data_IF_410528626445
#
_entry.id   IF_410528626445
#
_cell.length_a   1.000
_cell.length_b   1.000
_cell.length_c   1.000
_cell.angle_alpha   90.00
_cell.angle_beta   90.00
_cell.angle_gamma   90.00
#
_symmetry.space_group_name_H-M   'P 1'
#
loop_
_entity.id
_entity.type
_entity.pdbx_description
1 polymer ?
#
# COMPACT_ATOMS: atom_id res chain seq x y z
N UNK A 1 -11.76 2.67 14.83
CA UNK A 1 -10.41 3.54 14.73
C UNK A 1 -9.23 2.90 15.51
N UNK A 2 -8.98 2.89 16.78
CA UNK A 2 -8.42 2.82 17.38
C UNK A 2 -7.55 1.10 17.24
N UNK A 3 -8.97 0.43 17.22
CA UNK A 3 -8.63 -1.12 16.78
C UNK A 3 -7.52 -1.66 15.17
N UNK A 4 -8.08 -0.84 14.12
CA UNK A 4 -7.65 -0.46 13.16
C UNK A 4 -6.31 -0.28 13.44
N UNK A 5 -5.59 1.04 13.97
CA UNK A 5 -4.23 1.28 13.77
C UNK A 5 -3.64 -0.02 14.90
N UNK A 6 -3.91 -0.59 15.88
CA UNK A 6 -3.76 -1.75 16.69
C UNK A 6 -3.64 -2.65 15.45
N UNK A 7 -4.58 -3.40 15.19
CA UNK A 7 -4.52 -4.27 13.99
C UNK A 7 -3.26 -3.85 13.09
N UNK A 8 -2.94 -3.29 12.40
CA UNK A 8 -2.48 -2.55 11.25
C UNK A 8 -0.96 -2.74 12.21
N UNK A 9 -0.71 -2.32 13.36
CA UNK A 9 0.61 -2.53 13.66
C UNK A 9 1.31 -4.01 13.92
N UNK A 10 -0.05 -5.06 14.68
CA UNK A 10 0.24 -5.99 14.71
C UNK A 10 0.29 -7.11 13.71
N UNK A 11 -0.52 -6.52 12.87
CA UNK A 11 -0.05 -7.39 11.35
C UNK A 11 1.56 -6.85 11.01
N UNK A 12 1.90 -6.04 10.71
CA UNK A 12 3.28 -5.33 10.30
C UNK A 12 4.21 -6.16 11.20
N UNK A 13 4.12 -6.38 12.73
CA UNK A 13 4.86 -7.17 13.92
C UNK A 13 4.28 -8.97 13.68
N UNK A 14 3.37 -9.67 13.26
CA UNK A 14 3.34 -10.69 13.40
C UNK A 14 3.98 -11.33 11.58
N UNK A 15 3.59 -10.76 10.20
CA UNK A 15 3.65 -10.97 9.15
C UNK A 15 5.32 -10.80 8.55
N UNK A 16 5.77 -9.19 9.14
CA UNK A 16 6.69 -9.09 8.51
C UNK A 16 8.22 -8.76 9.93
N UNK A 17 7.51 -9.09 11.18
CA UNK A 17 8.92 -9.44 11.59
C UNK A 17 9.11 -10.80 12.52
N UNK A 18 8.19 -11.31 13.43
CA UNK A 18 8.24 -12.31 13.79
C UNK A 18 8.15 -13.48 13.52
N UNK A 19 7.37 -13.55 12.29
CA UNK A 19 7.50 -15.09 11.40
C UNK A 19 8.64 -14.97 10.74
N UNK A 20 9.12 -14.16 9.99
CA UNK A 20 10.69 -13.86 9.67
C UNK A 20 12.05 -14.66 10.07
N UNK A 21 11.72 -13.82 11.91
CA UNK A 21 12.45 -14.11 12.87
C UNK A 21 12.30 -15.75 13.31
N UNK A 22 11.27 -16.01 13.54
CA UNK A 22 10.96 -17.44 13.73
C UNK A 22 11.83 -18.31 12.74
N UNK A 23 11.33 -18.11 11.10
CA UNK A 23 12.06 -18.41 10.26
C UNK A 23 13.69 -18.70 10.69
N UNK A 24 14.03 -17.58 10.79
CA UNK A 24 15.68 -17.88 10.45
C UNK A 24 16.29 -17.61 11.52
N UNK A 25 15.61 -18.20 12.90
CA UNK A 25 15.59 -18.90 13.84
C UNK A 25 15.97 -20.89 13.51
N UNK A 26 15.20 -21.51 12.32
CA UNK A 26 15.16 -22.54 12.51
C UNK A 26 16.26 -22.86 11.15
N UNK A 27 16.28 -21.56 9.46
CA UNK A 27 16.62 -22.01 8.79
C UNK A 27 18.38 -21.22 8.84
N UNK A 28 18.12 -20.32 9.44
CA UNK A 28 19.72 -19.68 9.33
C UNK A 28 18.74 -18.53 8.24
N UNK A 29 19.27 -16.75 8.52
CA UNK A 29 19.11 -15.68 7.85
C UNK A 29 19.68 -16.08 6.15
N UNK A 30 18.30 -15.80 5.84
CA UNK A 30 19.04 -15.99 4.10
C UNK A 30 18.09 -14.60 3.24
N UNK A 31 19.51 -13.79 3.21
CA UNK A 31 18.98 -12.53 2.34
C UNK A 31 18.66 -12.47 0.74
N UNK A 32 17.87 -11.84 0.12
CA UNK A 32 17.04 -12.24 -1.15
C UNK A 32 17.71 -10.73 -1.80
N UNK A 33 18.33 -9.69 -1.46
CA UNK A 33 18.70 -8.65 -1.69
C UNK A 33 20.08 -8.51 -1.78
N UNK A 34 20.83 -8.93 -0.99
CA UNK A 34 22.01 -8.63 -0.94
C UNK A 34 23.07 -9.53 -0.31
N UNK A 35 23.92 -10.33 -0.37
CA UNK A 35 24.87 -11.60 -0.16
C UNK A 35 25.31 -11.03 1.44
N UNK A 36 24.96 -9.93 2.17
CA UNK A 36 25.88 -9.58 3.37
C UNK A 36 25.05 -10.02 4.47
N UNK A 37 25.20 -10.17 5.49
CA UNK A 37 24.84 -10.99 6.45
C UNK A 37 25.37 -10.36 7.77
N UNK A 38 24.83 -9.71 8.56
CA UNK A 38 25.11 -8.82 9.55
C UNK A 38 24.23 -9.37 11.15
N UNK A 39 24.38 -9.88 11.46
CA UNK A 39 23.65 -10.78 12.63
C UNK A 39 23.84 -9.91 13.97
N UNK A 40 24.41 -8.48 14.22
CA UNK A 40 24.43 -7.45 15.50
C UNK A 40 23.84 -6.32 15.06
N UNK A 41 23.52 -6.00 13.62
CA UNK A 41 22.34 -4.89 12.60
C UNK A 41 21.31 -5.90 12.82
N UNK A 42 21.12 -6.96 12.28
CA UNK A 42 19.62 -7.62 12.61
C UNK A 42 18.89 -7.94 13.66
N UNK A 43 19.72 -8.22 14.56
CA UNK A 43 19.34 -7.90 15.84
C UNK A 43 18.65 -6.57 16.58
N UNK A 44 19.74 -5.53 16.20
CA UNK A 44 19.23 -4.08 16.35
C UNK A 44 17.82 -3.42 15.46
N UNK A 45 17.75 -4.23 14.31
CA UNK A 45 16.87 -3.73 13.46
C UNK A 45 15.27 -4.34 14.36
N UNK A 46 15.31 -5.53 14.45
CA UNK A 46 14.67 -6.63 15.17
C UNK A 46 14.31 -5.54 16.20
N UNK A 47 14.96 -5.06 17.24
CA UNK A 47 14.25 -4.61 18.45
C UNK A 47 14.33 -3.02 18.54
N UNK A 48 14.52 -2.32 17.38
CA UNK A 48 14.25 -0.84 17.42
C UNK A 48 12.25 -0.96 16.32
N UNK A 49 12.19 -2.09 15.46
CA UNK A 49 11.36 -2.04 15.18
C UNK A 49 10.55 -2.63 16.47
N UNK A 50 10.15 -3.43 17.25
CA UNK A 50 9.18 -4.48 17.83
C UNK A 50 9.16 -3.27 19.49
N UNK A 51 10.19 -2.84 19.65
CA UNK A 51 10.07 -1.96 20.65
C UNK A 51 9.10 -0.68 20.50
N UNK A 52 9.85 0.09 19.30
CA UNK A 52 8.79 0.78 18.99
C UNK A 52 7.24 1.23 18.44
N UNK A 53 6.50 -0.17 18.18
CA UNK A 53 5.73 -0.75 17.72
C UNK A 53 4.74 -1.07 18.74
N UNK A 54 5.54 -1.84 19.63
CA UNK A 54 4.64 -2.27 21.04
C UNK A 54 4.41 -1.14 22.21
N UNK A 55 5.68 -0.29 22.47
CA UNK A 55 5.59 0.46 22.73
C UNK A 55 4.45 1.99 22.49
N UNK A 56 4.13 1.86 21.20
CA UNK A 56 3.08 2.32 20.22
C UNK A 56 1.77 1.96 20.86
N UNK A 57 1.21 0.60 20.63
CA UNK A 57 0.37 -0.23 21.02
C UNK A 57 -0.05 -0.02 22.51
N UNK A 58 0.96 -0.18 23.50
CA UNK A 58 0.74 0.23 25.11
C UNK A 58 0.33 1.58 25.50
N UNK A 59 0.73 2.44 24.76
CA UNK A 59 0.78 4.38 24.77
C UNK A 59 -0.92 4.36 24.10
N UNK A 60 -1.34 3.82 23.17
CA UNK A 60 -2.26 3.62 22.70
C UNK A 60 -3.56 3.26 23.54
N UNK A 61 -3.14 1.85 24.06
CA UNK A 61 -4.22 1.18 24.73
C UNK A 61 -4.46 1.92 25.93
N UNK A 62 -3.33 2.79 27.09
CA UNK A 62 -3.73 3.80 27.90
C UNK A 62 -4.53 5.16 27.44
N UNK A 63 -4.70 5.33 26.55
CA UNK A 63 -5.35 6.72 26.04
C UNK A 63 -6.95 6.04 26.18
N UNK A 64 -7.45 7.00 27.42
CA UNK A 64 -9.04 6.92 27.71
C UNK A 64 -9.75 7.45 26.44
N UNK A 65 -9.93 7.40 25.37
CA UNK A 65 -10.62 7.78 24.22
C UNK A 65 -11.83 6.60 24.20
N UNK A 66 -12.97 7.62 23.68
CA UNK A 66 -13.94 6.33 23.38
C UNK A 66 -13.99 5.68 21.92
N UNK A 67 -14.37 4.62 21.78
CA UNK A 67 -14.77 3.88 20.79
C UNK A 67 -15.28 4.39 19.48
N UNK A 68 -14.30 5.22 18.53
CA UNK A 68 -15.86 5.97 17.40
C UNK A 68 -15.82 4.80 16.18
N UNK A 69 -16.56 4.27 15.75
CA UNK A 69 -17.07 3.87 14.82
C UNK A 69 -17.76 4.26 13.63
N UNK A 70 -17.33 4.52 12.05
CA UNK A 70 -17.58 5.38 11.34
C UNK A 70 -18.93 4.45 10.86
N UNK A 71 -20.18 5.48 10.28
CA UNK A 71 -21.60 5.60 9.21
C UNK A 71 -21.01 5.25 8.54
N UNK A 72 -21.41 4.41 7.32
CA UNK A 72 -22.15 4.62 5.81
C UNK A 72 -22.77 5.80 5.46
N UNK A 73 -22.35 6.68 4.61
CA UNK A 73 -22.80 7.82 4.02
C UNK A 73 -23.34 7.91 2.44
N UNK A 74 -22.69 7.00 2.01
CA UNK A 74 -22.38 7.36 0.60
C UNK A 74 -24.31 6.12 -0.15
N UNK A 75 -24.88 6.61 -1.10
CA UNK A 75 -25.36 5.80 -2.38
C UNK A 75 -25.18 4.84 -3.12
N UNK A 76 -24.98 3.64 -3.19
CA UNK A 76 -24.29 2.53 -3.57
C UNK A 76 -24.17 2.38 -5.08
N UNK A 77 -25.03 2.28 -5.68
CA UNK A 77 -24.99 2.12 -7.31
C UNK A 77 -24.00 2.73 -8.35
N UNK A 78 -23.67 3.91 -7.88
CA UNK A 78 -22.67 4.49 -8.74
C UNK A 78 -20.97 4.15 -7.79
N UNK A 79 -21.00 3.79 -7.09
CA UNK A 79 -19.59 4.03 -6.39
C UNK A 79 -19.32 2.12 -7.11
N UNK A 80 -20.42 0.97 -6.91
CA UNK A 80 -19.89 -0.37 -7.85
C UNK A 80 -19.39 0.03 -8.85
N UNK A 81 -20.09 0.83 -9.99
CA UNK A 81 -19.98 0.89 -11.48
C UNK A 81 -18.57 1.30 -11.67
N UNK A 82 -18.01 2.49 -10.64
CA UNK A 82 -17.09 2.55 -10.86
C UNK A 82 -15.95 1.63 -10.40
N UNK A 83 -15.97 1.76 -9.49
CA UNK A 83 -14.87 0.11 -9.02
C UNK A 83 -14.64 -1.18 -9.98
N UNK A 84 -15.38 -1.43 -10.55
CA UNK A 84 -15.13 -2.60 -11.42
C UNK A 84 -15.04 -1.79 -12.71
N UNK A 85 -15.43 -0.36 -13.29
CA UNK A 85 -15.00 0.11 -14.22
C UNK A 85 -13.50 0.47 -14.37
N UNK A 86 -12.96 0.76 -12.78
CA UNK A 86 -11.76 1.24 -12.14
C UNK A 86 -10.48 -0.02 -13.00
N UNK A 87 -10.93 -1.42 -12.26
CA UNK A 87 -10.36 -2.29 -12.16
C UNK A 87 -9.92 -2.71 -13.97
N UNK A 88 -11.05 -2.45 -14.89
CA UNK A 88 -11.31 -3.00 -16.33
C UNK A 88 -10.32 -2.00 -16.77
N UNK A 89 -10.15 -1.05 -16.47
CA UNK A 89 -10.01 -0.01 -17.60
C UNK A 89 -8.32 0.39 -16.82
N UNK A 90 -7.96 -0.23 -15.50
CA UNK A 90 -6.73 -0.71 -15.56
C UNK A 90 -6.16 -1.72 -16.36
N UNK A 91 -6.64 -2.90 -15.89
CA UNK A 91 -6.36 -4.20 -16.65
C UNK A 91 -5.78 -3.99 -17.94
N UNK A 92 -7.19 -3.16 -19.01
CA UNK A 92 -6.85 -3.24 -20.21
C UNK A 92 -5.86 -2.42 -20.67
N UNK A 93 -5.57 -1.06 -20.13
CA UNK A 93 -4.74 -0.09 -20.01
C UNK A 93 -3.11 -0.69 -19.75
N UNK A 94 -3.04 -1.86 -18.70
CA UNK A 94 -1.70 -2.25 -18.65
C UNK A 94 -1.14 -3.16 -19.94
N UNK A 95 -2.32 -4.02 -20.40
CA UNK A 95 -2.00 -5.12 -21.38
C UNK A 95 -1.70 -4.08 -22.79
N UNK A 96 -2.57 -3.11 -22.97
CA UNK A 96 -2.44 -2.50 -24.13
C UNK A 96 -0.91 -1.69 -24.04
N UNK A 97 -0.54 -1.32 -22.82
CA UNK A 97 0.93 -0.74 -22.74
C UNK A 97 1.57 -1.63 -22.84
N UNK A 98 1.87 -3.20 -22.85
CA UNK A 98 2.79 -4.06 -23.34
C UNK A 98 3.33 -4.46 -21.85
N UNK A 99 2.31 -4.32 -20.56
CA UNK A 99 2.23 -4.82 -19.47
C UNK A 99 3.64 -4.71 -18.72
N UNK A 100 4.34 -5.47 -17.83
CA UNK A 100 5.06 -5.03 -17.08
C UNK A 100 6.52 -4.56 -17.42
N UNK A 101 6.90 -4.99 -18.63
CA UNK A 101 7.87 -4.25 -18.91
C UNK A 101 7.99 -3.05 -19.35
N UNK A 102 6.91 -2.77 -20.16
CA UNK A 102 6.57 -1.24 -19.78
C UNK A 102 6.50 0.01 -18.95
N UNK A 103 5.89 -0.78 -17.85
CA UNK A 103 5.64 -0.11 -16.55
C UNK A 103 7.36 -0.01 -15.67
N UNK A 104 8.38 -1.41 -16.33
CA UNK A 104 9.49 -0.75 -15.52
C UNK A 104 10.23 0.19 -16.56
N UNK A 105 10.54 -0.24 -17.86
CA UNK A 105 10.81 0.99 -18.71
C UNK A 105 10.38 2.97 -18.69
N UNK A 106 9.52 2.71 -17.82
CA UNK A 106 8.45 4.01 -17.79
C UNK A 106 7.98 4.58 -18.87
N UNK A 107 7.34 3.49 -19.83
CA UNK A 107 6.94 4.19 -20.80
C UNK A 107 5.45 4.12 -20.92
N UNK A 108 5.03 4.41 -19.93
CA UNK A 108 3.55 4.78 -19.67
C UNK A 108 3.51 6.32 -18.91
N UNK A 109 4.66 6.58 -18.70
CA UNK A 109 4.50 8.05 -17.95
C UNK A 109 4.09 9.12 -18.94
N UNK A 110 3.50 9.95 -18.23
CA UNK A 110 2.97 11.24 -19.48
C UNK A 110 1.75 10.48 -20.12
N UNK A 111 1.44 9.59 -20.25
CA UNK A 111 0.22 9.36 -21.07
C UNK A 111 -1.34 9.03 -20.43
N UNK A 112 -2.21 9.71 -21.09
CA UNK A 112 -3.70 10.26 -21.15
C UNK A 112 -3.81 9.06 -20.35
N UNK A 113 -3.70 7.60 -20.34
CA UNK A 113 -4.45 6.65 -19.03
C UNK A 113 -3.54 6.52 -17.96
N UNK A 114 -2.60 7.27 -17.83
CA UNK A 114 -2.24 7.37 -16.02
C UNK A 114 -2.56 8.77 -15.69
N UNK A 115 -2.83 9.59 -16.46
CA UNK A 115 -3.79 10.69 -15.95
C UNK A 115 -4.82 10.48 -14.93
N UNK A 116 -5.95 9.52 -16.37
CA UNK A 116 -6.93 8.85 -15.80
C UNK A 116 -7.03 7.92 -14.46
N UNK A 117 -5.91 7.16 -14.58
CA UNK A 117 -5.67 6.39 -12.87
C UNK A 117 -5.18 6.90 -12.09
N UNK A 118 -4.97 8.07 -11.93
CA UNK A 118 -4.81 8.62 -10.75
C UNK A 118 -6.43 8.72 -10.01
N UNK A 119 -7.24 8.73 -10.26
CA UNK A 119 -8.35 8.83 -10.36
C UNK A 119 -9.19 8.41 -9.73
N UNK A 120 -8.68 6.73 -10.31
CA UNK A 120 -9.24 5.86 -10.38
C UNK A 120 -8.58 4.70 -9.51
N UNK A 121 -8.21 4.91 -8.27
CA UNK A 121 -7.32 4.24 -7.78
C UNK A 121 -8.27 2.73 -6.69
N UNK A 122 -7.84 1.23 -7.77
CA UNK A 122 -9.07 0.32 -6.83
C UNK A 122 -9.04 -0.19 -5.58
N UNK A 123 -8.46 0.29 -5.25
CA UNK A 123 -7.84 -0.30 -3.15
C UNK A 123 -8.87 1.47 -2.75
N UNK A 124 -8.48 2.22 -3.00
CA UNK A 124 -9.38 3.36 -2.38
C UNK A 124 -11.01 2.72 -2.46
N UNK A 125 -11.12 2.95 -3.74
CA UNK A 125 -12.86 1.90 -4.33
C UNK A 125 -13.96 1.14 -3.54
N UNK A 126 -12.53 0.09 -3.86
CA UNK A 126 -12.51 -1.16 -2.39
C UNK A 126 -13.07 -0.62 -1.35
N UNK A 127 -12.28 0.22 -0.90
CA UNK A 127 -12.53 0.31 0.74
C UNK A 127 -14.17 1.28 0.97
N UNK A 128 -14.33 2.36 -0.09
CA UNK A 128 -15.23 3.12 -0.37
C UNK A 128 -16.64 1.78 -0.84
N UNK A 129 -16.57 1.29 -1.34
CA UNK A 129 -17.06 0.40 -1.89
C UNK A 129 -18.20 -0.63 -0.74
N UNK A 130 -17.11 -1.26 0.44
CA UNK A 130 -17.12 -1.76 1.28
C UNK A 130 -17.87 -1.01 2.83
N UNK A 131 -17.22 -0.05 2.57
CA UNK A 131 -17.57 0.61 4.55
C UNK A 131 -18.04 2.19 4.27
N UNK A 132 -18.32 2.43 3.24
CA UNK A 132 -18.97 4.27 2.88
C UNK A 132 -19.87 4.03 2.49
N UNK A 133 -20.45 3.02 1.79
CA UNK A 133 -21.68 2.91 0.98
C UNK A 133 -22.76 2.16 1.73
N UNK A 134 -24.14 2.56 2.07
CA UNK A 134 -25.06 2.30 2.39
C UNK A 134 -25.61 1.16 1.93
N UNK A 135 -25.66 0.76 1.25
CA UNK A 135 -26.43 -0.32 -0.32
C UNK A 135 -25.07 -1.46 0.22
N UNK A 136 -25.89 -2.93 0.12
CA UNK A 136 -24.94 -3.85 0.78
C UNK A 136 -24.57 -4.54 -0.69
N UNK A 137 -23.31 -4.91 -1.03
CA UNK A 137 -22.99 -5.35 -2.06
C UNK A 137 -22.08 -6.54 -1.65
N UNK A 138 -21.87 -8.00 -2.93
CA UNK A 138 -21.04 -8.96 -2.66
C UNK A 138 -19.39 -8.65 -2.54
N UNK A 139 -19.50 -8.85 -1.17
CA UNK A 139 -17.88 -8.69 -1.10
C UNK A 139 -17.10 -9.44 -1.48
N UNK A 140 -17.55 -11.14 -1.49
CA UNK A 140 -16.43 -12.09 -2.04
C UNK A 140 -16.17 -11.56 -3.76
N UNK A 141 -17.10 -11.17 -4.38
CA UNK A 141 -17.16 -11.01 -5.80
C UNK A 141 -16.34 -9.37 -6.01
N UNK A 142 -16.33 -8.29 -4.97
CA UNK A 142 -15.79 -7.55 -5.18
C UNK A 142 -14.18 -7.98 -4.95
N UNK A 143 -14.15 -8.20 -3.38
CA UNK A 143 -12.30 -9.00 -3.28
C UNK A 143 -11.81 -9.96 -4.28
N UNK A 144 -12.23 -10.65 -4.68
CA UNK A 144 -11.96 -11.75 -5.96
C UNK A 144 -11.67 -10.83 -6.94
N UNK A 145 -12.59 -10.04 -7.58
CA UNK A 145 -12.38 -8.85 -8.77
C UNK A 145 -10.66 -8.43 -8.36
N UNK A 146 -10.62 -7.57 -7.38
CA UNK A 146 -9.43 -6.98 -6.62
C UNK A 146 -7.99 -7.78 -6.85
N UNK A 147 -8.58 -8.72 -6.28
CA UNK A 147 -7.25 -9.91 -6.17
C UNK A 147 -6.60 -10.49 -7.86
N UNK A 148 -7.79 -10.72 -8.64
CA UNK A 148 -7.60 -10.62 -10.36
C UNK A 148 -6.93 -9.72 -10.90
N UNK A 149 -6.99 -8.38 -10.65
CA UNK A 149 -6.47 -7.04 -10.40
C UNK A 149 -5.21 -7.32 -10.51
N UNK A 150 -4.68 -7.76 -9.37
CA UNK A 150 -3.12 -7.30 -8.44
C UNK A 150 -2.64 -8.49 -8.97
N UNK A 151 -2.95 -9.99 -8.88
CA UNK A 151 -2.51 -11.42 -9.69
C UNK A 151 -1.97 -10.48 -10.96
N UNK A 152 -3.13 -10.36 -12.15
CA UNK A 152 -3.38 -10.46 -13.39
C UNK A 152 -2.01 -9.14 -13.81
N UNK A 153 -1.99 -8.28 -13.04
CA UNK A 153 -0.79 -6.97 -13.35
C UNK A 153 0.53 -7.68 -12.89
N UNK A 154 0.90 -8.67 -12.31
CA UNK A 154 2.34 -9.49 -12.08
C UNK A 154 2.67 -8.99 -10.81
N UNK A 155 1.65 -8.51 -9.70
CA UNK A 155 1.80 -8.10 -8.63
C UNK A 155 1.92 -9.28 -7.22
N UNK A 156 2.60 -9.75 -6.67
CA UNK A 156 2.91 -10.89 -5.95
C UNK A 156 2.42 -10.60 -4.66
N UNK A 157 1.66 -9.32 -4.05
CA UNK A 157 0.71 -9.18 -3.22
C UNK A 157 -0.54 -9.16 -2.62
N UNK A 158 -1.41 -9.83 -3.73
CA UNK A 158 -2.76 -9.80 -4.00
C UNK A 158 -3.62 -10.19 -2.76
N UNK A 159 -2.97 -10.92 -2.20
CA UNK A 159 -3.57 -11.67 -0.88
C UNK A 159 -3.16 -10.49 0.24
N UNK A 160 -2.20 -10.49 0.44
CA UNK A 160 -1.77 -9.66 1.84
C UNK A 160 -2.17 -8.35 1.02
N UNK A 161 -3.00 -7.12 0.35
CA UNK A 161 -3.56 -6.55 0.27
C UNK A 161 -5.03 -6.53 0.96
N UNK A 162 -5.31 -7.39 0.80
CA UNK A 162 -6.75 -8.02 1.40
C UNK A 162 -6.89 -8.21 3.15
N UNK A 163 -5.56 -8.00 3.54
CA UNK A 163 -5.48 -7.97 5.08
C UNK A 163 -5.80 -6.50 5.33
N UNK A 164 -5.33 -5.77 4.90
CA UNK A 164 -5.36 -4.10 4.74
C UNK A 164 -7.16 -3.74 5.20
N UNK A 165 -8.13 -4.55 3.56
CA UNK A 165 -9.17 -4.60 4.04
C UNK A 165 -10.28 -4.84 5.23
N UNK A 166 -8.89 -5.53 5.65
CA UNK A 166 -9.83 -6.41 6.93
C UNK A 166 -9.54 -5.29 8.28
N UNK A 167 -7.94 -5.21 8.19
CA UNK A 167 -7.70 -3.99 9.48
C UNK A 167 -7.99 -2.76 9.12
N UNK A 168 -8.47 -2.39 7.96
CA UNK A 168 -9.18 -0.79 7.54
C UNK A 168 -10.49 -0.65 8.27
N UNK A 169 -11.71 -1.68 7.52
CA UNK A 169 -12.82 -2.40 7.93
C UNK A 169 -13.42 -2.21 9.41
N UNK A 170 -12.35 -2.62 10.33
CA UNK A 170 -12.55 -2.84 11.70
C UNK A 170 -12.60 -1.11 12.58
N UNK A 171 -12.28 -0.08 11.43
CA UNK A 171 -13.06 1.27 12.21
C UNK A 171 -14.23 1.57 11.02
N UNK A 172 -14.54 0.47 10.95
CA UNK A 172 -16.44 1.55 10.28
C UNK A 172 -17.40 0.12 10.36
N UNK A 173 -18.34 1.13 10.72
CA UNK A 173 -19.92 -0.09 11.07
C UNK A 173 -20.17 -1.00 9.99
N UNK A 174 -19.72 -0.94 8.99
CA UNK A 174 -19.88 -2.44 7.42
C UNK A 174 -19.24 -3.50 7.89
N UNK A 175 -18.21 -3.37 8.67
CA UNK A 175 -17.27 -4.25 8.84
C UNK A 175 -18.23 -5.15 10.10
N UNK A 176 -18.99 -5.33 10.76
CA UNK A 176 -19.85 -6.13 11.03
C UNK A 176 -20.56 -7.19 10.25
N UNK A 177 -21.05 -6.75 9.42
CA UNK A 177 -21.49 -7.46 8.20
C UNK A 177 -20.55 -8.34 7.19
N UNK A 178 -19.25 -7.89 7.44
CA UNK A 178 -18.68 -7.97 6.03
C UNK A 178 -17.50 -8.56 6.81
N UNK A 179 -17.26 -8.22 8.02
CA UNK A 179 -15.88 -8.98 8.80
C UNK A 179 -15.68 -10.96 8.05
N UNK A 180 -16.77 -11.33 9.11
CA UNK A 180 -16.93 -12.87 8.77
C UNK A 180 -16.82 -13.34 7.27
N UNK A 181 -17.46 -12.59 6.35
CA UNK A 181 -16.81 -13.31 5.18
C UNK A 181 -15.28 -12.74 4.90
N UNK A 182 -14.77 -11.52 4.90
CA UNK A 182 -13.50 -11.24 4.82
C UNK A 182 -12.99 -12.09 5.44
N UNK A 183 -13.00 -12.51 6.65
CA UNK A 183 -11.94 -13.77 7.35
C UNK A 183 -12.38 -14.79 6.79
N UNK A 184 -13.26 -15.27 6.03
CA UNK A 184 -13.39 -16.77 5.60
C UNK A 184 -13.02 -16.65 4.42
N UNK A 185 -12.51 -15.61 3.02
CA UNK A 185 -11.83 -15.27 2.18
C UNK A 185 -10.32 -15.63 2.67
N UNK A 186 -9.34 -14.74 3.46
CA UNK A 186 -9.04 -14.67 4.13
C UNK A 186 -8.22 -16.42 4.33
N UNK A 187 -8.91 -17.20 5.22
CA UNK A 187 -8.46 -18.64 5.27
C UNK A 187 -8.18 -19.14 4.25
N UNK A 188 -9.15 -19.02 3.04
CA UNK A 188 -8.75 -20.19 1.68
C UNK A 188 -7.91 -19.56 0.89
N UNK A 189 -7.89 -17.63 0.74
CA UNK A 189 -7.34 -17.15 -0.05
C UNK A 189 -5.44 -17.42 0.61
N UNK A 190 -5.34 -17.84 1.84
CA UNK A 190 -3.89 -18.09 1.99
C UNK A 190 -3.27 -19.20 1.70
N UNK A 191 -4.37 -20.70 1.30
CA UNK A 191 -3.78 -21.68 0.71
C UNK A 191 -3.95 -21.55 -0.68
N UNK A 192 -4.19 -20.52 -1.37
CA UNK A 192 -4.49 -20.21 -2.76
C UNK A 192 -2.73 -19.12 -2.86
N UNK A 193 -2.67 -18.64 -2.06
CA UNK A 193 -1.06 -17.88 -2.02
C UNK A 193 -0.47 -17.97 -2.52
N UNK A 194 0.88 -18.97 -2.22
CA UNK A 194 1.36 -19.78 -2.86
C UNK A 194 1.34 -19.91 -4.51
N UNK A 195 0.38 -20.54 -4.68
CA UNK A 195 -0.02 -20.75 -6.55
C UNK A 195 -0.48 -19.19 -7.06
N UNK A 196 -1.15 -18.51 -6.42
CA UNK A 196 -1.25 -16.88 -7.07
C UNK A 196 0.63 -16.09 -6.76
N UNK A 197 1.06 -16.32 -6.32
CA UNK A 197 2.58 -15.76 -6.17
C UNK A 197 3.30 -16.54 -7.03
N UNK A 198 3.33 -17.75 -7.33
CA UNK A 198 4.02 -18.35 -8.54
C UNK A 198 3.55 -18.00 -10.10
N UNK A 199 2.62 -17.96 -10.15
CA UNK A 199 1.53 -17.22 -11.53
C UNK A 199 2.22 -15.95 -11.69
N UNK A 200 2.23 -14.98 -10.50
CA UNK A 200 2.58 -13.79 -11.08
C UNK A 200 4.53 -13.45 -10.90
N UNK A 201 5.40 -14.72 -10.34
CA UNK A 201 6.20 -14.97 -10.94
C UNK A 201 6.83 -15.24 -12.41
N UNK A 202 6.25 -16.44 -12.87
CA UNK A 202 5.79 -16.39 -14.12
C UNK A 202 5.53 -15.54 -15.21
N UNK A 203 4.85 -14.62 -14.56
CA UNK A 203 3.91 -13.41 -15.82
C UNK A 203 5.42 -12.66 -15.47
N UNK A 204 6.31 -12.25 -14.27
CA UNK A 204 7.59 -11.87 -14.84
C UNK A 204 8.17 -12.19 -15.70
N UNK A 205 8.72 -13.00 -16.36
CA UNK A 205 9.60 -13.94 -16.90
C UNK A 205 10.57 -14.46 -16.01
N UNK A 206 10.87 -14.91 -14.96
CA UNK A 206 11.21 -15.53 -13.94
C UNK A 206 11.37 -17.46 -14.15
N UNK A 207 10.54 -17.71 -15.26
CA UNK A 207 10.09 -19.15 -15.11
C UNK A 207 11.67 -20.11 -14.81
N UNK A 208 12.51 -19.68 -15.19
CA UNK A 208 13.92 -20.85 -15.32
C UNK A 208 14.11 -21.13 -14.18
N UNK A 209 14.01 -20.65 -12.68
CA UNK A 209 14.70 -21.23 -11.38
C UNK A 209 13.52 -21.37 -10.25
N UNK A 210 13.34 -22.31 -10.46
CA UNK A 210 12.06 -22.26 -9.58
C UNK A 210 12.15 -24.08 -9.00
N UNK A 211 12.87 -23.69 -8.15
CA UNK A 211 13.13 -24.85 -6.70
C UNK A 211 12.07 -24.27 -5.66
N UNK A 212 11.39 -25.56 -4.63
CA UNK A 212 10.39 -25.29 -3.94
C UNK A 212 11.14 -24.40 -2.61
N UNK A 213 12.66 -24.49 -2.46
CA UNK A 213 13.45 -23.78 -1.30
C UNK A 213 13.59 -22.93 -1.78
N UNK A 214 13.76 -22.53 -2.98
CA UNK A 214 13.98 -20.86 -3.54
C UNK A 214 12.22 -20.33 -3.64
N UNK A 215 11.46 -20.42 -3.84
CA UNK A 215 10.06 -20.11 -3.46
C UNK A 215 10.04 -19.91 -2.34
N UNK A 216 10.07 -20.59 -1.09
CA UNK A 216 10.24 -20.06 0.20
C UNK A 216 10.93 -19.49 0.89
N UNK A 217 12.00 -18.98 0.29
CA UNK A 217 12.82 -18.34 0.35
C UNK A 217 12.53 -17.17 0.07
N UNK A 218 12.36 -16.80 -1.23
CA UNK A 218 11.72 -15.75 -1.60
C UNK A 218 10.19 -15.49 -0.85
N UNK A 219 9.09 -16.10 -0.74
CA UNK A 219 8.21 -15.62 -0.07
C UNK A 219 8.68 -14.74 0.97
N UNK A 220 9.58 -15.70 2.50
CA UNK A 220 9.28 -15.01 3.58
C UNK A 220 10.69 -14.05 3.55
N UNK A 221 11.77 -13.78 2.72
CA UNK A 221 12.53 -12.57 2.58
C UNK A 221 11.77 -11.40 1.95
N UNK A 222 10.66 -11.58 1.09
CA UNK A 222 10.36 -10.94 0.60
C UNK A 222 9.05 -9.81 1.52
N UNK A 223 8.49 -10.79 2.38
CA UNK A 223 7.52 -10.57 3.65
C UNK A 223 8.20 -9.84 4.48
N UNK A 224 9.68 -10.30 4.82
CA UNK A 224 10.37 -9.95 5.68
C UNK A 224 10.70 -8.50 5.27
N UNK A 225 10.38 -7.63 6.67
CA UNK A 225 11.03 -5.89 6.44
C UNK A 225 12.95 -6.12 7.65
N UNK A 226 13.59 -7.50 7.65
CA UNK A 226 14.27 -7.42 8.39
C UNK A 226 15.87 -6.99 7.62
N UNK A 227 15.89 -7.63 6.30
CA UNK A 227 17.07 -7.41 5.45
C UNK A 227 16.83 -5.97 5.11
N UNK A 228 15.85 -5.39 4.86
CA UNK A 228 15.72 -3.83 4.55
C UNK A 228 15.66 -2.88 6.12
N UNK A 229 16.08 -3.68 6.56
CA UNK A 229 16.25 -2.61 8.35
C UNK A 229 17.64 -3.08 8.77
N UNK A 230 18.38 -4.39 8.48
CA UNK A 230 19.64 -4.49 9.10
C UNK A 230 20.35 -3.80 7.95
N UNK A 231 20.22 -3.94 6.49
CA UNK A 231 21.28 -3.22 5.60
C UNK A 231 21.73 -1.66 6.10
N UNK A 232 20.96 -0.69 6.87
CA UNK A 232 21.04 0.81 7.23
C UNK A 232 21.81 0.94 8.14
N UNK A 233 21.54 -0.02 9.17
CA UNK A 233 22.13 -0.21 10.56
C UNK A 233 23.83 -0.69 10.69
N UNK A 234 23.73 -1.58 9.66
CA UNK A 234 25.19 -2.11 9.23
C UNK A 234 26.50 -0.82 8.68
N UNK A 235 25.71 0.49 7.82
CA UNK A 235 26.42 1.33 6.74
C UNK A 235 26.45 1.90 8.32
N UNK A 236 25.73 2.39 8.78
CA UNK A 236 26.07 3.27 10.50
C UNK A 236 26.52 3.00 11.58
N UNK A 237 26.92 1.54 11.69
CA UNK A 237 27.52 1.05 12.25
C UNK A 237 28.78 0.84 12.37
N UNK A 238 29.39 0.88 10.60
CA UNK A 238 30.48 0.37 10.19
C UNK A 238 31.09 1.83 9.63
N UNK A 239 30.77 3.43 9.80
CA UNK A 239 30.98 4.38 9.50
C UNK A 239 30.87 4.45 7.61
N UNK A 240 30.21 3.37 7.11
CA UNK A 240 30.61 3.90 5.98
C UNK A 240 29.82 5.37 5.03
N UNK A 241 30.59 5.91 4.23
CA UNK A 241 29.67 6.88 3.52
C UNK A 241 28.10 7.20 3.46
N UNK A 242 27.50 7.93 3.89
CA UNK A 242 25.99 8.32 3.92
C UNK A 242 25.69 9.25 3.34
N UNK A 243 26.30 10.20 2.33
CA UNK A 243 26.20 11.18 2.04
C UNK A 243 25.10 11.48 1.19
N UNK A 244 24.77 10.34 0.44
CA UNK A 244 23.81 10.00 -0.50
C UNK A 244 22.31 9.97 -0.04
N UNK A 245 22.59 9.56 1.18
CA UNK A 245 20.95 8.96 2.40
C UNK A 245 21.04 10.30 2.85
N UNK A 246 21.71 11.48 3.36
CA UNK A 246 21.41 12.29 4.02
C UNK A 246 21.23 13.40 2.97
N UNK A 247 21.56 13.82 1.85
CA UNK A 247 21.05 14.78 0.68
C UNK A 247 19.65 13.86 0.17
N UNK A 248 19.57 12.87 -0.10
CA UNK A 248 18.09 12.33 -0.54
C UNK A 248 17.02 12.84 0.69
N UNK A 249 17.00 12.28 1.59
CA UNK A 249 16.56 13.01 2.92
C UNK A 249 16.52 14.27 3.57
N UNK A 250 17.29 15.15 2.62
CA UNK A 250 16.96 16.55 2.96
C UNK A 250 15.87 17.30 3.50
N UNK A 251 15.80 18.26 3.51
CA UNK A 251 14.21 19.40 3.50
C UNK A 251 13.85 19.14 1.96
N UNK A 252 15.00 19.74 0.89
CA UNK A 252 14.55 20.50 -0.03
C UNK A 252 14.81 19.17 -1.53
N UNK A 253 15.47 18.02 -1.24
CA UNK A 253 15.23 17.13 -1.69
C UNK A 253 13.73 16.42 -1.82
N UNK A 254 13.83 16.45 -0.52
CA UNK A 254 12.17 15.53 -0.30
C UNK A 254 11.02 16.79 -1.15
N UNK A 255 11.37 18.29 -0.63
CA UNK A 255 10.10 19.15 -1.28
C UNK A 255 10.30 18.82 -2.96
N UNK A 256 11.13 19.00 -3.20
CA UNK A 256 11.19 18.86 -4.92
C UNK A 256 10.69 17.45 -5.65
N UNK A 257 11.04 16.54 -4.89
CA UNK A 257 10.15 15.32 -5.07
C UNK A 257 8.88 15.15 -5.14
N UNK A 258 8.31 15.40 -3.77
CA UNK A 258 6.64 15.90 -3.23
C UNK A 258 6.18 17.04 -4.51
N UNK A 259 6.82 17.69 -5.01
CA UNK A 259 6.15 18.82 -5.77
C UNK A 259 5.93 17.61 -7.31
N UNK A 260 7.15 16.96 -7.82
CA UNK A 260 7.12 15.96 -8.88
C UNK A 260 6.20 15.20 -9.00
N UNK A 261 5.70 14.66 -7.54
CA UNK A 261 4.39 13.77 -7.52
C UNK A 261 3.02 14.24 -7.65
N UNK A 262 2.77 15.27 -7.47
CA UNK A 262 1.64 16.34 -7.71
C UNK A 262 1.70 16.58 -9.38
N UNK A 263 2.84 16.94 -10.00
CA UNK A 263 2.52 17.22 -11.35
C UNK A 263 3.05 16.52 -12.25
N UNK A 264 2.03 15.69 -13.58
CA UNK A 264 2.92 15.10 -14.09
C UNK A 264 3.57 15.61 -15.36
N UNK A 265 4.84 14.97 -15.52
CA UNK A 265 6.14 15.65 -16.32
C UNK A 265 6.81 16.26 -14.79
N UNK A 266 8.30 15.75 -15.45
CA UNK A 266 9.41 15.94 -14.31
C UNK A 266 9.84 17.34 -14.49
N UNK A 267 9.47 18.31 -13.42
CA UNK A 267 9.86 19.18 -13.19
C UNK A 267 11.56 19.73 -12.52
N UNK A 268 11.86 18.73 -11.61
CA UNK A 268 13.17 18.99 -11.51
C UNK A 268 14.30 17.59 -11.65
N UNK A 269 15.52 17.15 -11.88
CA UNK A 269 15.76 16.36 -11.86
C UNK A 269 15.58 15.34 -11.35
N UNK A 270 15.62 14.11 -11.77
CA UNK A 270 15.11 12.98 -12.07
C UNK A 270 15.74 12.08 -10.47
N UNK A 271 14.50 12.28 -9.57
CA UNK A 271 14.83 11.51 -8.49
C UNK A 271 13.70 10.57 -8.65
N UNK A 272 13.71 8.73 -8.99
CA UNK A 272 12.97 8.29 -8.93
C UNK A 272 11.87 7.83 -7.65
N UNK A 273 10.40 8.25 -8.13
CA UNK A 273 9.77 6.94 -7.23
C UNK A 273 9.50 5.80 -7.45
N UNK A 274 9.86 5.11 -6.20
CA UNK A 274 9.70 4.81 -5.26
C UNK A 274 11.38 4.69 -4.58
N UNK A 275 12.06 4.93 -3.22
CA UNK A 275 13.49 4.57 -2.57
C UNK A 275 14.35 3.99 -4.09
N UNK A 276 14.34 4.14 -5.08
CA UNK A 276 15.74 2.92 -5.83
C UNK A 276 16.83 3.35 -5.66
N UNK A 277 17.12 4.50 -4.90
CA UNK A 277 18.11 4.68 -4.22
C UNK A 277 18.56 3.81 -3.32
N UNK A 278 17.51 3.18 -2.67
CA UNK A 278 18.29 2.05 -1.50
C UNK A 278 19.26 1.65 -2.23
N UNK A 279 19.33 0.71 -3.01
CA UNK A 279 20.36 -0.11 -3.71
C UNK A 279 21.67 0.66 -4.00
N UNK A 280 21.14 2.12 -4.47
CA UNK A 280 22.82 2.61 -4.22
C UNK A 280 23.22 3.16 -2.95
N UNK A 281 22.48 3.75 -2.18
CA UNK A 281 22.91 3.80 -0.75
C UNK A 281 23.52 2.47 -0.18
N UNK A 282 22.93 1.23 -0.02
CA UNK A 282 23.40 0.29 1.02
C UNK A 282 23.83 -1.05 -0.08
N UNK A 283 23.31 -1.31 -0.89
CA UNK A 283 23.79 -2.34 -1.78
C UNK A 283 24.34 -2.41 -3.04
N UNK A 284 25.48 -1.00 -3.05
CA UNK A 284 26.91 -1.34 -3.60
C UNK A 284 26.25 -0.58 -4.97
N UNK A 285 24.89 -0.31 -5.58
CA UNK A 285 24.65 -0.22 -7.10
C UNK A 285 25.28 1.01 -7.55
N UNK A 286 25.73 1.57 -8.98
CA UNK A 286 25.53 3.18 -9.20
C UNK A 286 24.13 3.43 -9.23
N UNK A 287 24.02 5.05 -9.60
CA UNK A 287 22.56 5.95 -9.51
C UNK A 287 21.63 5.49 -10.85
N UNK A 288 22.98 5.26 -11.63
CA UNK A 288 22.62 5.38 -13.27
C UNK A 288 21.95 3.54 -13.32
N UNK A 289 22.25 2.92 -12.42
CA UNK A 289 21.28 1.42 -12.94
C UNK A 289 20.44 1.27 -12.10
N UNK A 290 20.68 2.04 -11.28
CA UNK A 290 19.69 1.67 -10.49
C UNK A 290 17.80 3.03 -11.06
N UNK A 291 18.45 3.98 -11.31
CA UNK A 291 17.18 4.69 -12.39
C UNK A 291 17.34 3.85 -13.43
N UNK A 292 18.00 2.98 -13.99
CA UNK A 292 17.40 1.96 -15.36
C UNK A 292 16.56 1.46 -15.10
N UNK A 293 16.77 0.48 -14.03
CA UNK A 293 16.30 -0.53 -13.99
C UNK A 293 15.10 -1.07 -12.68
N UNK A 294 14.85 0.34 -12.21
CA UNK A 294 13.54 0.55 -11.25
C UNK A 294 13.13 -0.36 -10.38
N UNK A 295 14.42 -0.02 -9.32
CA UNK A 295 15.02 -1.40 -8.13
C UNK A 295 14.48 -0.60 -7.00
N UNK A 296 13.44 -0.03 -6.60
CA UNK A 296 12.44 0.16 -5.38
C UNK A 296 12.61 -1.19 -3.92
N UNK A 297 13.54 -0.86 -3.06
CA UNK A 297 13.64 -1.01 -2.15
C UNK A 297 13.45 -0.20 -0.54
N UNK A 298 12.21 -0.12 0.37
CA UNK A 298 11.52 0.55 1.27
C UNK A 298 12.07 0.57 2.90
N UNK A 299 12.00 1.79 3.51
CA UNK A 299 12.96 1.58 4.98
C UNK A 299 11.35 1.19 5.12
N UNK A 300 11.38 0.62 6.88
CA UNK A 300 10.61 1.20 7.87
C UNK A 300 10.88 2.62 8.45
N UNK A 301 9.54 2.87 8.93
CA UNK A 301 9.41 4.18 10.03
C UNK A 301 10.51 4.05 11.14
N UNK A 302 10.91 2.96 11.86
CA UNK A 302 11.85 3.25 13.24
C UNK A 302 13.61 3.14 12.46
N UNK A 303 13.30 2.39 11.50
CA UNK A 303 14.80 2.15 10.89
C UNK A 303 15.37 3.59 10.43
N UNK A 304 14.15 4.14 9.55
CA UNK A 304 14.53 5.72 8.81
C UNK A 304 14.68 7.02 10.26
N UNK A 305 13.72 6.82 11.05
CA UNK A 305 13.72 7.50 12.33
C UNK A 305 15.34 7.74 12.95
N UNK A 306 15.62 6.23 12.86
CA UNK A 306 17.02 5.52 13.61
C UNK A 306 18.47 6.54 13.17
N UNK A 307 18.29 6.31 11.91
CA UNK A 307 19.41 7.09 11.05
C UNK A 307 19.63 8.14 10.75
N UNK A 308 18.47 9.25 11.31
CA UNK A 308 18.69 10.17 11.21
C UNK A 308 18.95 11.10 13.39
N UNK A 309 17.73 9.92 13.97
CA UNK A 309 18.02 10.83 15.25
C UNK A 309 18.75 9.43 16.53
N UNK A 310 19.02 8.56 15.87
CA UNK A 310 19.30 7.30 16.96
C UNK A 310 18.55 6.76 17.71
N UNK A 311 18.64 6.34 18.75
CA UNK A 311 17.58 5.58 19.68
C UNK A 311 16.75 6.11 20.19
N UNK A 312 16.63 7.88 19.77
CA UNK A 312 15.37 8.83 19.90
C UNK A 312 14.28 8.12 18.80
N UNK A 313 14.66 7.30 17.36
CA UNK A 313 13.51 7.18 17.34
C UNK A 313 12.51 5.77 17.25
N UNK A 314 12.51 5.21 18.51
CA UNK A 314 11.43 4.45 19.09
C UNK A 314 10.50 5.34 19.84
N UNK A 315 11.05 6.87 20.58
CA UNK A 315 10.24 8.03 21.09
C UNK A 315 9.43 8.42 19.52
N UNK A 316 10.09 9.15 18.98
CA UNK A 316 9.33 9.35 17.96
C UNK A 316 8.53 8.95 16.73
N UNK A 317 8.97 7.30 16.75
CA UNK A 317 7.87 6.25 16.09
C UNK A 317 6.55 6.21 16.55
N UNK A 318 6.45 6.19 17.78
CA UNK A 318 5.73 6.42 19.38
C UNK A 318 4.90 7.79 19.19
N UNK A 319 5.47 8.70 19.23
CA UNK A 319 4.85 10.10 18.98
C UNK A 319 3.78 10.14 17.16
N UNK A 320 4.55 9.71 16.09
CA UNK A 320 4.19 9.72 14.90
C UNK A 320 2.66 9.07 15.09
N UNK A 321 2.60 7.78 15.73
CA UNK A 321 1.62 6.53 15.62
C UNK A 321 0.25 7.48 16.46
N UNK A 322 0.67 7.78 17.57
CA UNK A 322 0.03 8.75 18.04
C UNK A 322 -0.92 9.86 17.55
N UNK A 323 0.19 10.63 17.40
CA UNK A 323 -0.18 11.71 16.50
C UNK A 323 -1.05 11.24 15.31
N UNK A 324 -1.07 10.52 14.46
CA UNK A 324 -1.97 9.98 13.39
C UNK A 324 -3.16 9.40 13.97
N UNK A 325 -3.37 8.90 15.35
CA UNK A 325 -4.62 8.50 15.95
C UNK A 325 -5.48 9.55 15.87
N UNK A 326 -4.48 10.35 16.65
CA UNK A 326 -5.35 11.50 17.13
C UNK A 326 -5.76 12.62 15.87
N UNK A 327 -5.34 12.64 14.76
CA UNK A 327 -5.47 13.40 13.65
C UNK A 327 -7.06 12.48 13.17
N UNK A 328 -6.50 11.36 13.46
CA UNK A 328 -7.72 10.36 12.39
C UNK A 328 -9.49 10.85 13.46
N UNK A 329 -9.18 11.09 15.31
CA UNK A 329 -10.40 11.66 15.44
C UNK A 329 -10.99 12.97 15.52
N UNK A 330 -10.13 13.84 14.76
CA UNK A 330 -10.44 15.04 14.20
C UNK A 330 -11.35 14.74 13.40
N UNK A 331 -11.04 13.50 11.99
CA UNK A 331 -11.59 13.25 11.00
C UNK A 331 -13.19 12.26 11.09
N UNK A 332 -13.10 12.23 12.59
CA UNK A 332 -13.96 10.83 12.79
C UNK A 332 -15.46 10.95 12.33
N UNK A 333 -15.97 12.16 11.80
CA UNK A 333 -17.08 12.45 11.20
C UNK A 333 -16.95 12.39 9.63
N UNK A 334 -16.11 12.34 8.99
CA UNK A 334 -15.73 11.94 7.65
C UNK A 334 -14.76 10.95 7.17
N UNK A 335 -15.71 9.85 6.70
CA UNK A 335 -15.60 8.64 6.09
C UNK A 335 -14.55 8.32 5.15
N UNK A 336 -14.55 9.46 4.02
CA UNK A 336 -13.66 9.02 2.93
C UNK A 336 -12.39 9.37 3.23
N UNK A 337 -11.94 11.04 4.25
CA UNK A 337 -10.81 11.25 4.99
C UNK A 337 -10.27 10.08 5.77
N UNK A 338 -10.94 9.24 6.48
CA UNK A 338 -10.77 7.79 7.42
C UNK A 338 -10.20 7.28 6.82
N UNK A 339 -10.40 6.80 5.39
CA UNK A 339 -9.78 6.03 4.52
C UNK A 339 -8.93 6.24 3.93
N UNK A 340 -8.60 7.60 3.07
CA UNK A 340 -7.12 8.39 2.91
C UNK A 340 -6.14 8.13 4.10
N UNK A 341 -6.54 8.37 5.30
CA UNK A 341 -5.88 8.43 6.13
C UNK A 341 -5.11 6.89 6.46
N UNK A 342 -6.24 6.02 6.90
CA UNK A 342 -6.06 4.74 7.22
C UNK A 342 -4.86 4.04 6.35
N UNK A 343 -5.12 4.67 4.93
CA UNK A 343 -4.27 3.95 3.91
C UNK A 343 -3.29 4.50 3.73
N UNK A 344 -2.47 5.54 4.08
CA UNK A 344 -1.46 6.00 4.06
C UNK A 344 -0.75 5.59 5.50
N UNK A 345 -1.41 5.05 6.82
CA UNK A 345 -0.86 4.96 8.00
C UNK A 345 0.06 3.49 7.65
N UNK A 346 -0.57 2.79 6.84
CA UNK A 346 0.03 1.28 6.67
C UNK A 346 1.34 1.95 5.59
N UNK A 347 1.22 2.73 4.61
CA UNK A 347 2.06 2.81 3.91
C UNK A 347 3.70 3.73 4.91
N UNK A 348 3.43 4.58 5.59
CA UNK A 348 4.17 5.26 7.16
C UNK A 348 4.70 3.98 7.61
N UNK A 349 3.81 3.24 8.35
CA UNK A 349 4.13 2.12 9.16
C UNK A 349 5.24 1.03 8.29
N UNK A 350 5.01 0.64 7.50
CA UNK A 350 5.62 -0.57 6.30
C UNK A 350 6.77 -0.62 5.34
N UNK A 351 6.16 0.88 4.81
CA UNK A 351 7.10 1.26 3.35
C UNK A 351 7.53 2.34 3.57
N UNK A 352 7.84 3.27 4.67
CA UNK A 352 8.53 4.62 4.77
C UNK A 352 9.00 5.38 3.41
N UNK A 353 8.65 6.16 2.97
CA UNK A 353 9.00 6.57 1.90
C UNK A 353 7.98 8.02 1.65
N UNK A 354 8.55 9.12 2.04
CA UNK A 354 7.63 10.46 1.87
C UNK A 354 6.77 10.64 0.16
N UNK A 355 7.73 10.46 -0.68
CA UNK A 355 7.10 10.08 -2.23
C UNK A 355 5.84 9.53 -2.13
N UNK A 356 6.30 7.97 -1.49
CA UNK A 356 4.99 6.61 -1.39
C UNK A 356 4.38 7.55 -0.71
N UNK A 357 4.05 7.97 -0.10
CA UNK A 357 3.13 8.30 1.59
C UNK A 357 2.22 9.60 1.02
N UNK A 358 2.94 10.50 -0.01
CA UNK A 358 2.16 11.43 -0.82
C UNK A 358 1.74 11.26 -1.46
N UNK A 359 2.52 10.15 -2.76
CA UNK A 359 1.54 9.62 -3.84
C UNK A 359 0.56 8.91 -3.61
N UNK A 360 0.24 7.65 -2.35
CA UNK A 360 -0.89 7.87 -1.83
C UNK A 360 -1.85 8.46 -1.36
N UNK A 361 -1.40 9.48 -0.64
CA UNK A 361 -2.49 10.63 -0.10
C UNK A 361 -2.83 11.06 -1.57
N UNK A 362 -2.31 11.59 -2.29
CA UNK A 362 -2.95 12.22 -3.70
C UNK A 362 -3.67 11.47 -4.26
N UNK A 363 -3.62 10.27 -4.85
CA UNK A 363 -4.23 9.18 -5.60
C UNK A 363 -5.44 9.17 -4.55
N UNK A 364 -5.90 8.52 -3.43
CA UNK A 364 -6.85 8.71 -2.68
C UNK A 364 -7.53 9.77 -2.52
N UNK A 365 -6.53 10.95 -2.51
CA UNK A 365 -7.43 12.37 -2.49
C UNK A 365 -8.19 12.30 -4.09
N UNK A 366 -7.93 12.17 -4.82
CA UNK A 366 -8.11 12.65 -6.06
C UNK A 366 -9.30 11.42 -6.75
N UNK A 367 -9.09 10.35 -5.98
CA UNK A 367 -10.63 9.21 -6.25
C UNK A 367 -11.64 9.80 -5.37
N UNK A 368 -11.58 10.28 -3.87
CA UNK A 368 -12.50 10.92 -3.46
C UNK A 368 -13.04 11.94 -3.88
N UNK A 369 -12.22 12.77 -4.23
CA UNK A 369 -12.95 13.82 -4.87
C UNK A 369 -13.96 13.72 -6.25
N UNK A 370 -13.14 12.60 -7.03
CA UNK A 370 -13.91 12.17 -8.18
C UNK A 370 -15.09 11.35 -8.10
N UNK A 371 -15.35 10.39 -7.09
CA UNK A 371 -15.97 9.65 -6.79
C UNK A 371 -17.58 11.11 -6.06
N UNK A 372 -17.01 11.89 -5.25
CA UNK A 372 -17.84 13.02 -5.33
C UNK A 372 -18.70 14.06 -6.12
N UNK A 373 -17.96 13.85 -7.14
CA UNK A 373 -18.38 14.33 -8.54
C UNK A 373 -19.14 13.12 -9.35
N UNK A 374 -18.92 12.48 -9.47
CA UNK A 374 -19.10 11.33 -10.27
C UNK A 374 -20.73 10.62 -9.39
N UNK A 375 -20.92 10.54 -8.54
CA UNK A 375 -22.51 10.40 -7.59
C UNK A 375 -23.35 11.33 -8.29
N UNK A 376 -23.39 12.58 -8.13
CA UNK A 376 -24.27 13.57 -8.90
C UNK A 376 -24.32 13.33 -10.12
N UNK A 377 -23.66 13.45 -11.15
CA UNK A 377 -23.34 13.07 -12.43
C UNK A 377 -23.63 12.17 -12.53
N UNK A 378 -23.53 10.95 -12.17
CA UNK A 378 -24.60 9.41 -12.44
C UNK A 378 -25.78 9.37 -12.18
N UNK A 379 -26.36 10.01 -11.31
CA UNK A 379 -27.56 10.53 -10.92
C UNK A 379 -28.37 11.65 -12.08
N UNK A 380 -27.64 12.50 -12.11
CA UNK A 380 -28.46 13.11 -13.38
C UNK A 380 -28.29 12.63 -14.96
N UNK A 381 -27.31 11.51 -15.55
CA UNK A 381 -27.54 10.81 -16.69
C UNK A 381 -28.76 9.99 -16.20
N UNK A 382 -29.07 9.03 -14.87
CA UNK A 382 -30.02 8.07 -15.01
C UNK A 382 -30.97 8.90 -15.73
N UNK A 383 -30.98 9.92 -14.61
CA UNK A 383 -32.36 10.79 -14.82
C UNK A 383 -32.74 10.93 -16.02
N UNK A 384 -31.62 11.74 -17.22
CA UNK A 384 -31.95 11.77 -18.64
C UNK A 384 -32.34 10.73 -19.04
N UNK A 385 -31.69 9.56 -19.05
CA UNK A 385 -32.00 7.99 -19.88
C UNK A 385 -33.15 7.90 -19.58
N UNK A 386 -33.68 7.80 -18.17
CA UNK A 386 -34.90 7.35 -17.87
C UNK A 386 -36.22 8.38 -18.66
N UNK A 387 -35.69 9.61 -18.84
CA UNK A 387 -36.62 10.56 -19.50
C UNK A 387 -36.69 9.70 -21.14
N UNK A 388 -35.42 10.00 -21.47
CA UNK A 388 -35.17 9.13 -22.88
C UNK A 388 -36.15 8.13 -23.28
N UNK A 389 -36.30 7.36 -21.77
CA UNK A 389 -36.69 5.86 -22.21
C UNK A 389 -38.20 6.37 -22.26
N UNK A 390 -38.96 7.22 -21.57
CA UNK A 390 -40.36 7.52 -21.53
C UNK A 390 -41.17 8.35 -22.87
N UNK A 391 -39.81 8.95 -23.20
CA UNK A 391 -39.69 9.51 -24.94
C UNK A 391 -39.53 8.65 -26.45
N UNK A 392 -39.87 6.81 -25.66
CA UNK A 392 -39.87 6.27 -27.28
C UNK A 392 -40.99 5.30 -26.97
N UNK A 393 -42.03 6.64 -27.24
CA UNK A 393 -43.45 5.62 -27.88
C UNK A 393 -43.69 4.72 -28.67
N UNK A 394 -42.61 3.72 -29.27
CA UNK A 394 -42.72 3.02 -30.37
C UNK A 394 -43.60 2.13 -30.08
N UNK A 395 -44.16 1.69 -28.66
CA UNK A 395 -44.90 0.43 -28.63
C UNK A 395 -46.18 1.22 -27.86
N UNK A 396 -47.26 1.87 -29.16
CA UNK A 396 -48.02 1.85 -29.06
C UNK A 396 -48.73 2.70 -30.55
N UNK A 397 -48.54 1.77 -31.28
CA UNK A 397 -48.98 1.85 -32.41
C UNK A 397 -48.60 0.13 -33.21
N UNK A 398 -49.75 -0.79 -32.84
CA UNK A 398 -49.51 -2.19 -33.40
C UNK A 398 -50.33 -3.25 -32.45
#
# INVERSE_FOLDING_TARGET
MKKAIIAIILYVLILHVLIPCVYYLFIGFTPVYTELIDYPALYKSTFLIISSLVLSIIVLNFSKTKEYIIKPTVEGKPISFLYYFSILFKLITFYISGGFETLISGGSSGSLSNYISLFLNPFTLLLILLFVQKERVSVIRAIVFYVMYVTLSGSRSGIISIFFVFFIGMAFEGYKYYGGKIKTFLKYGLLLAPALFIYATITRGVADIIGFDFIINQIIGRMSTLETSMLPLYYDSNHLDLDLFYLKYDFWHQLKLCIDTLLPGQIFEFDVMPNNYYRAMFMGYSESFVFENYMSVNFTLPIYLYMKYGYSAILFTVLYVVGFYKILLIFKQKPFVIIILLSVFYDLIYFFDWVMILSQFYSASLTVIFVKIFIPFYKLIKQILSKLRYFNPSESFN
#
